data_IF_790361459617
#
_entry.id   IF_790361459617
#
_cell.length_a   1.000
_cell.length_b   1.000
_cell.length_c   1.000
_cell.angle_alpha   90.00
_cell.angle_beta   90.00
_cell.angle_gamma   90.00
#
_symmetry.space_group_name_H-M   'P 1'
#
loop_
_entity.id
_entity.type
_entity.pdbx_description
1 polymer ?
#
# COMPACT_ATOMS: atom_id res chain seq x y z
N UNK A 1 6.69 -10.33 -24.41
CA UNK A 1 5.01 -10.54 -24.66
C UNK A 1 4.63 -10.12 -23.11
N UNK A 2 4.36 -8.33 -23.75
CA UNK A 2 4.46 -7.34 -21.98
C UNK A 2 2.57 -7.57 -22.04
N UNK A 3 2.06 -7.83 -20.87
CA UNK A 3 0.81 -7.46 -20.54
C UNK A 3 0.56 -5.93 -20.21
N UNK A 4 0.08 -4.83 -20.74
CA UNK A 4 -0.19 -3.85 -21.51
C UNK A 4 -1.98 -4.19 -20.37
N UNK A 5 -1.51 -3.55 -18.98
CA UNK A 5 -2.61 -3.84 -17.97
C UNK A 5 -3.39 -2.44 -18.93
N UNK A 6 -5.04 -2.97 -19.43
CA UNK A 6 -5.94 -1.60 -19.51
C UNK A 6 -6.08 -0.65 -18.03
N UNK A 7 -5.38 0.17 -17.90
CA UNK A 7 -6.27 1.27 -17.08
C UNK A 7 -7.28 1.38 -17.20
N UNK A 8 -8.01 1.48 -16.38
CA UNK A 8 -9.61 1.89 -16.64
C UNK A 8 -9.34 3.17 -16.87
N UNK A 9 -10.85 3.60 -17.84
CA UNK A 9 -11.19 5.11 -18.25
C UNK A 9 -11.19 6.07 -17.40
N UNK A 10 -11.98 5.51 -16.00
CA UNK A 10 -12.00 6.70 -15.19
C UNK A 10 -10.73 6.64 -13.89
N UNK A 11 -9.96 5.96 -14.37
CA UNK A 11 -8.44 6.43 -13.41
C UNK A 11 -7.92 7.54 -13.36
N UNK A 12 -8.01 8.48 -14.51
CA UNK A 12 -7.55 9.71 -15.07
C UNK A 12 -8.85 10.81 -14.03
N UNK A 13 -9.99 10.34 -13.96
CA UNK A 13 -10.77 11.64 -13.23
C UNK A 13 -10.73 11.24 -11.66
N UNK A 14 -10.38 9.95 -11.04
CA UNK A 14 -10.29 9.71 -9.78
C UNK A 14 -8.78 10.30 -9.44
N UNK A 15 -8.01 10.59 -10.03
CA UNK A 15 -6.53 10.67 -9.78
C UNK A 15 -6.97 12.54 -10.01
N UNK A 16 -7.16 12.46 -10.97
CA UNK A 16 -7.70 14.32 -10.76
C UNK A 16 -8.49 15.14 -9.90
N UNK A 17 -9.27 14.17 -8.90
CA UNK A 17 -9.64 14.22 -7.88
C UNK A 17 -9.12 14.46 -6.64
N UNK A 18 -8.38 13.32 -6.54
CA UNK A 18 -7.56 13.51 -5.82
C UNK A 18 -6.49 14.48 -5.49
N UNK A 19 -5.96 14.50 -6.37
CA UNK A 19 -5.52 15.72 -7.15
C UNK A 19 -5.58 17.50 -6.73
N UNK A 20 -6.93 17.40 -6.85
CA UNK A 20 -7.55 18.42 -6.36
C UNK A 20 -7.77 18.58 -5.25
N UNK A 21 -8.42 17.31 -4.03
CA UNK A 21 -7.77 17.60 -2.99
C UNK A 21 -6.29 18.09 -1.58
N UNK A 22 -5.09 17.86 -2.75
CA UNK A 22 -4.29 18.37 -2.37
C UNK A 22 -3.63 16.91 -1.73
N UNK A 23 -4.34 15.76 -1.52
CA UNK A 23 -3.44 14.51 -0.43
C UNK A 23 -3.74 13.40 -1.56
N UNK A 24 -3.18 12.76 -1.44
CA UNK A 24 -2.89 11.10 -1.97
C UNK A 24 -3.02 10.16 -0.82
N UNK A 25 -4.27 8.80 -1.13
CA UNK A 25 -4.05 8.02 -0.57
C UNK A 25 -3.68 6.90 -0.68
N UNK A 26 -2.54 6.19 -0.33
CA UNK A 26 -2.66 4.98 -0.48
C UNK A 26 -2.91 3.85 0.43
N UNK A 27 -3.53 2.55 -0.02
CA UNK A 27 -3.96 1.62 0.61
C UNK A 27 -3.04 0.47 0.46
N UNK A 28 -2.46 -0.04 1.40
CA UNK A 28 -1.68 -1.34 1.16
C UNK A 28 -2.50 -2.48 1.71
N UNK A 29 -2.41 -3.73 1.25
CA UNK A 29 -3.26 -4.68 2.15
C UNK A 29 -2.36 -6.17 1.77
N UNK A 30 -1.59 -6.73 2.97
CA UNK A 30 -0.78 -8.03 2.82
C UNK A 30 -1.54 -8.99 3.18
N UNK A 31 -1.99 -9.96 2.55
CA UNK A 31 -2.37 -11.45 3.01
C UNK A 31 -1.70 -12.36 3.13
N UNK A 32 -1.09 -13.03 4.35
CA UNK A 32 -0.14 -13.57 4.25
C UNK A 32 -0.52 -14.89 5.03
N UNK A 33 0.23 -16.37 4.87
CA UNK A 33 -0.04 -17.64 6.06
C UNK A 33 1.27 -17.72 6.14
N UNK A 34 1.47 -17.71 7.50
CA UNK A 34 3.05 -17.64 8.15
C UNK A 34 2.98 -18.48 8.97
N UNK A 35 4.41 -19.58 9.21
CA UNK A 35 4.16 -20.67 9.19
C UNK A 35 5.62 -20.66 10.47
N UNK A 36 5.52 -20.91 11.58
CA UNK A 36 6.87 -20.98 12.37
C UNK A 36 7.31 -22.71 12.20
N UNK A 37 8.90 -22.41 12.11
CA UNK A 37 9.55 -23.57 12.42
C UNK A 37 10.39 -23.61 13.64
N UNK A 38 11.01 -24.40 14.76
CA UNK A 38 11.52 -24.69 15.51
C UNK A 38 12.00 -25.66 15.44
N UNK A 39 13.18 -25.79 15.41
CA UNK A 39 14.15 -27.14 15.15
C UNK A 39 13.21 -28.05 14.69
N UNK A 40 12.66 -29.35 14.37
CA UNK A 40 11.97 -30.12 13.76
C UNK A 40 10.40 -30.04 13.69
N UNK A 41 9.68 -29.37 14.74
CA UNK A 41 8.38 -28.83 14.52
C UNK A 41 8.30 -27.50 13.66
N UNK A 42 7.07 -27.52 12.93
CA UNK A 42 6.48 -26.91 12.26
C UNK A 42 5.26 -26.18 12.91
N UNK A 43 4.90 -25.28 12.78
CA UNK A 43 3.61 -25.02 13.46
C UNK A 43 2.48 -24.95 12.55
N UNK A 44 1.48 -25.22 12.35
CA UNK A 44 0.29 -25.25 12.09
C UNK A 44 0.21 -23.41 10.58
N UNK A 45 -0.37 -23.10 9.60
CA UNK A 45 -0.57 -22.36 9.06
C UNK A 45 -0.93 -20.85 9.49
N UNK A 46 -0.65 -20.16 9.90
CA UNK A 46 -1.57 -18.85 10.79
C UNK A 46 -1.15 -17.96 9.22
N UNK A 47 -2.65 -16.96 9.05
CA UNK A 47 -3.45 -16.39 8.55
C UNK A 47 -3.47 -15.34 9.10
N UNK A 48 -2.43 -14.01 8.76
CA UNK A 48 -2.36 -12.60 8.86
C UNK A 48 -2.73 -11.81 7.73
N UNK A 49 -3.14 -10.74 8.18
CA UNK A 49 -3.88 -10.01 7.66
C UNK A 49 -3.04 -8.18 7.84
N UNK A 50 -2.59 -7.54 7.07
CA UNK A 50 -1.73 -6.38 7.07
C UNK A 50 -2.85 -5.10 6.06
N UNK A 51 -3.52 -4.31 7.19
CA UNK A 51 -3.99 -3.27 6.37
C UNK A 51 -3.09 -2.15 6.85
N UNK A 52 -2.54 -1.47 5.79
CA UNK A 52 -1.54 -0.56 5.61
C UNK A 52 -2.25 1.07 4.95
N UNK A 53 -2.82 2.31 5.82
CA UNK A 53 -3.60 3.10 5.00
C UNK A 53 -1.93 4.77 5.04
N UNK A 54 -1.84 5.10 3.90
CA UNK A 54 -0.77 6.00 4.26
C UNK A 54 -1.26 7.27 3.29
N UNK A 55 -1.63 8.86 3.75
CA UNK A 55 -1.88 9.17 3.49
C UNK A 55 -0.13 10.75 3.01
N UNK A 56 -0.38 11.09 1.94
CA UNK A 56 0.53 11.50 1.42
C UNK A 56 0.46 13.56 1.20
N UNK A 57 0.60 14.47 1.41
CA UNK A 57 0.68 15.48 0.44
C UNK A 57 1.25 16.02 -0.64
N UNK A 58 0.11 16.13 -1.84
CA UNK A 58 0.53 16.35 -3.35
C UNK A 58 1.07 17.52 -3.39
N UNK A 59 2.10 17.57 -3.67
CA UNK A 59 3.32 18.88 -3.92
C UNK A 59 4.32 18.67 -4.90
N UNK A 60 4.79 19.64 -5.75
CA UNK A 60 6.38 19.67 -6.91
C UNK A 60 7.48 18.79 -5.44
N UNK A 61 7.58 19.14 -4.30
CA UNK A 61 8.58 18.96 -3.80
C UNK A 61 8.22 16.90 -3.24
N UNK A 62 7.23 16.51 -3.60
CA UNK A 62 7.19 15.64 -3.08
C UNK A 62 6.90 14.35 -4.19
N UNK A 63 7.93 14.46 -5.64
CA UNK A 63 7.38 13.65 -6.15
C UNK A 63 7.79 12.34 -5.57
N UNK A 64 6.67 11.69 -6.71
CA UNK A 64 6.77 10.52 -6.05
C UNK A 64 8.23 9.24 -7.15
N UNK A 65 9.25 9.96 -7.23
CA UNK A 65 9.98 9.57 -7.19
C UNK A 65 11.70 10.00 -6.63
N UNK A 66 12.13 9.93 -5.35
CA UNK A 66 12.67 10.87 -4.64
C UNK A 66 12.55 10.14 -3.29
N UNK A 67 13.77 8.95 -3.09
CA UNK A 67 13.72 8.81 -1.77
C UNK A 67 12.96 7.84 -0.81
N UNK A 68 13.02 7.53 -0.07
CA UNK A 68 12.32 6.73 0.86
C UNK A 68 10.82 8.00 1.45
N UNK A 69 9.74 7.03 1.26
CA UNK A 69 8.46 7.72 0.87
C UNK A 69 8.27 8.42 2.59
N UNK A 70 8.74 9.33 2.86
CA UNK A 70 8.04 9.90 3.90
C UNK A 70 6.81 10.20 3.66
N UNK A 71 6.54 9.61 4.21
CA UNK A 71 5.05 9.61 4.51
C UNK A 71 4.26 11.37 5.48
N UNK A 72 4.03 12.07 4.86
CA UNK A 72 3.79 13.33 6.07
C UNK A 72 2.92 13.78 7.33
N UNK A 73 2.09 12.27 6.87
CA UNK A 73 0.87 12.14 7.80
C UNK A 73 1.29 11.03 8.58
N UNK A 74 2.05 10.01 8.55
CA UNK A 74 2.42 8.85 9.12
C UNK A 74 1.83 7.66 8.62
N UNK A 75 1.79 6.58 8.73
CA UNK A 75 1.45 5.55 8.22
C UNK A 75 0.80 4.80 9.62
N UNK A 76 -0.68 4.41 9.22
CA UNK A 76 -1.36 3.41 10.17
C UNK A 76 -1.41 2.07 9.21
N UNK A 77 -1.00 1.35 10.55
CA UNK A 77 -1.30 -0.23 9.82
C UNK A 77 -1.96 -1.10 11.29
N UNK A 78 -2.96 -1.67 10.72
CA UNK A 78 -3.57 -2.60 11.39
C UNK A 78 -3.29 -4.23 11.16
N UNK A 79 -3.09 -4.83 12.35
CA UNK A 79 -2.73 -6.55 11.86
C UNK A 79 -3.58 -7.22 12.49
N UNK A 80 -4.59 -8.05 11.16
CA UNK A 80 -5.67 -9.26 11.86
C UNK A 80 -5.07 -10.35 11.94
N UNK A 81 -5.41 -10.81 13.11
CA UNK A 81 -4.35 -12.47 13.11
C UNK A 81 -5.96 -13.66 12.97
#
# INVERSE_FOLDING_TARGET
MGISLSVSPSFGYEVNRDQTIGKLVFSLKINGRLRWKIGAWISSPYRFIVNCVTIQAFGPNNAVGSGPVSANQGSQCSTTV
#
